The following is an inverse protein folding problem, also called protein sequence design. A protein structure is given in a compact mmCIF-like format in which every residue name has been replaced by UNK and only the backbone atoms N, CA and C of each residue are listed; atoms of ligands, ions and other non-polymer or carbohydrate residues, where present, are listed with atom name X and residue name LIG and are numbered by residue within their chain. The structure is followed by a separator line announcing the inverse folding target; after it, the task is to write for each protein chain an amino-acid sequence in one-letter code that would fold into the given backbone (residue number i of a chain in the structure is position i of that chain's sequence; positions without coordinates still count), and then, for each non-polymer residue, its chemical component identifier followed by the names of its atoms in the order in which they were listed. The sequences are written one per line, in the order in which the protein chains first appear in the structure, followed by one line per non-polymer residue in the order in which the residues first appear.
data_IF_975678204655
#
_entry.id   IF_975678204655
#
_cell.length_a   1.000
_cell.length_b   1.000
_cell.length_c   1.000
_cell.angle_alpha   90.00
_cell.angle_beta   90.00
_cell.angle_gamma   90.00
#
_symmetry.space_group_name_H-M   'P 1'
#
loop_
_entity.id
_entity.type
_entity.pdbx_description
1 polymer ?
#
# COMPACT_ATOMS: atom_id res chain seq x y z
N UNK A 1 -2.38 9.62 0.68
CA UNK A 1 -3.00 9.51 1.96
C UNK A 1 -2.01 8.29 2.49
N UNK A 2 -1.48 8.40 3.99
CA UNK A 2 -0.89 7.05 4.48
C UNK A 2 -2.05 6.05 5.05
N UNK A 3 -1.69 4.60 5.26
CA UNK A 3 -2.28 3.97 5.58
C UNK A 3 -3.25 3.99 6.67
N UNK A 4 -2.86 4.77 7.67
CA UNK A 4 -3.38 5.40 9.16
C UNK A 4 -4.66 5.96 8.76
N UNK A 5 -4.57 7.31 7.60
CA UNK A 5 -4.96 8.29 7.25
C UNK A 5 -6.41 7.17 6.27
N UNK A 6 -6.12 6.46 5.52
CA UNK A 6 -7.24 5.54 5.33
C UNK A 6 -7.96 4.74 5.40
N UNK A 7 -7.26 4.29 6.61
CA UNK A 7 -7.96 3.03 7.72
C UNK A 7 -9.12 4.31 8.61
N UNK A 8 -8.77 5.53 9.17
CA UNK A 8 -9.20 5.90 10.25
C UNK A 8 -10.10 6.92 8.80
N UNK A 9 -10.33 6.58 7.89
CA UNK A 9 -11.12 7.54 6.88
C UNK A 9 -10.94 9.33 7.20
N UNK A 10 -9.86 9.80 7.43
CA UNK A 10 -9.58 11.32 7.99
C UNK A 10 -8.50 11.94 6.92
N UNK A 11 -8.61 13.46 6.73
CA UNK A 11 -7.79 13.64 5.60
C UNK A 11 -5.93 13.60 6.48
N UNK A 12 -5.28 13.44 5.04
CA UNK A 12 -3.99 13.06 5.49
C UNK A 12 -3.61 14.14 4.88
N UNK A 13 -1.98 14.69 5.12
CA UNK A 13 -1.69 15.99 5.22
C UNK A 13 -0.43 15.88 4.47
N UNK A 14 -0.50 14.37 3.42
CA UNK A 14 0.73 13.81 3.01
C UNK A 14 2.31 14.16 3.20
N UNK A 15 2.78 14.59 4.49
CA UNK A 15 3.99 15.37 5.34
C UNK A 15 4.47 13.91 5.29
N UNK A 16 6.12 13.49 4.62
CA UNK A 16 7.09 12.45 4.98
C UNK A 16 8.06 12.93 5.76
N UNK A 17 8.64 11.72 6.84
CA UNK A 17 8.49 10.64 6.56
C UNK A 17 6.80 10.15 7.14
N UNK A 18 6.80 11.54 8.04
CA UNK A 18 5.21 10.97 8.88
C UNK A 18 4.28 12.04 8.65
N UNK A 19 3.20 11.96 8.84
CA UNK A 19 1.80 12.90 8.65
C UNK A 19 1.77 13.40 9.61
N UNK A 20 1.43 15.11 9.70
CA UNK A 20 0.79 15.81 10.55
C UNK A 20 0.45 14.72 12.18
N UNK A 21 -1.29 14.15 11.59
CA UNK A 21 -1.83 13.32 12.56
C UNK A 21 -0.75 12.23 12.71
N UNK A 22 -0.38 11.60 12.28
CA UNK A 22 0.17 9.96 12.76
C UNK A 22 1.05 10.70 13.76
N UNK A 23 2.27 11.67 13.26
CA UNK A 23 3.11 12.25 14.56
C UNK A 23 2.55 12.52 15.55
N UNK A 24 1.78 13.03 15.69
CA UNK A 24 0.82 13.66 16.73
C UNK A 24 0.27 12.35 17.93
N UNK A 25 -0.16 11.82 17.15
CA UNK A 25 -0.64 10.44 17.77
C UNK A 25 0.68 9.18 18.16
N UNK A 26 1.74 9.57 17.58
CA UNK A 26 2.71 8.57 17.95
C UNK A 26 2.98 7.33 17.18
N UNK A 27 2.41 7.42 16.07
CA UNK A 27 1.87 6.15 15.26
C UNK A 27 2.64 5.84 14.35
N UNK A 28 2.92 4.66 13.70
CA UNK A 28 3.69 4.37 12.43
C UNK A 28 2.84 4.94 11.10
N UNK A 29 3.45 5.99 10.47
CA UNK A 29 2.84 6.20 9.23
C UNK A 29 3.38 5.80 8.19
N UNK A 30 2.51 4.63 7.92
CA UNK A 30 3.18 4.17 6.64
C UNK A 30 2.18 4.67 5.37
N UNK A 31 2.85 4.81 3.94
CA UNK A 31 2.46 4.84 2.67
C UNK A 31 2.45 3.64 2.35
N UNK A 32 1.72 2.62 2.23
CA UNK A 32 1.30 1.64 1.72
C UNK A 32 2.28 1.62 0.40
N UNK A 33 3.20 1.32 -0.60
CA UNK A 33 3.70 1.38 -1.89
C UNK A 33 2.57 0.17 -2.28
N UNK A 34 2.73 0.40 -3.71
CA UNK A 34 1.56 -0.50 -4.61
C UNK A 34 1.89 -1.70 -4.01
N UNK A 35 0.97 -2.52 -4.08
CA UNK A 35 1.78 -4.18 -3.51
C UNK A 35 2.51 -4.93 -4.94
N UNK A 36 3.89 -5.08 -3.80
CA UNK A 36 4.86 -5.96 -5.21
C UNK A 36 4.27 -6.71 -5.84
N UNK A 37 4.21 -6.71 -7.14
CA UNK A 37 3.60 -7.46 -8.27
C UNK A 37 3.81 -8.75 -8.13
N UNK A 38 2.09 -8.90 -8.06
CA UNK A 38 1.54 -10.18 -8.23
C UNK A 38 2.43 -11.09 -9.35
N UNK A 39 2.85 -11.99 -8.84
CA UNK A 39 3.50 -12.73 -9.83
C UNK A 39 2.24 -13.46 -10.56
N UNK A 40 2.38 -13.90 -11.67
CA UNK A 40 1.55 -14.28 -13.16
C UNK A 40 0.29 -15.22 -12.37
N UNK A 41 -0.71 -14.90 -12.64
CA UNK A 41 -1.86 -15.29 -11.88
C UNK A 41 -1.55 -16.92 -12.12
N UNK A 42 -1.83 -18.09 -11.40
CA UNK A 42 -2.12 -18.80 -11.18
C UNK A 42 -2.46 -20.01 -11.96
N UNK A 43 -2.70 -19.28 -13.23
CA UNK A 43 -3.18 -20.29 -14.15
C UNK A 43 -3.16 -20.19 -15.59
N UNK A 44 -2.13 -19.29 -15.83
CA UNK A 44 -1.26 -19.17 -17.13
C UNK A 44 -0.23 -20.19 -17.74
N UNK A 45 0.41 -21.20 -16.53
CA UNK A 45 1.16 -21.56 -17.07
C UNK A 45 0.97 -23.24 -17.65
N UNK A 46 -0.36 -23.22 -17.98
CA UNK A 46 -0.67 -24.73 -18.82
C UNK A 46 -0.70 -24.18 -20.57
N UNK A 47 -0.61 -23.33 -20.90
CA UNK A 47 -0.56 -22.64 -21.95
C UNK A 47 0.08 -22.49 -22.51
N UNK A 48 1.65 -22.81 -21.88
CA UNK A 48 2.74 -22.60 -22.85
C UNK A 48 3.66 -23.87 -23.57
N UNK A 49 2.44 -24.75 -22.70
CA UNK A 49 3.31 -26.99 -23.47
C UNK A 49 3.30 -26.75 -24.41
N UNK A 50 2.20 -26.02 -25.08
CA UNK A 50 1.33 -26.74 -26.41
C UNK A 50 2.03 -25.66 -27.99
N UNK A 51 3.22 -25.54 -28.07
CA UNK A 51 3.65 -25.48 -29.50
C UNK A 51 4.73 -26.49 -29.59
#
# INVERSE_FOLDING_TARGET
ACTICRKKKVKCDGIQPTCSRCQSIGICCQYSDPPKKRGPPKGYVEVIENR
#
